data_IF_346815602615
#
_entry.id   IF_346815602615
#
_cell.length_a   1.000
_cell.length_b   1.000
_cell.length_c   1.000
_cell.angle_alpha   90.00
_cell.angle_beta   90.00
_cell.angle_gamma   90.00
#
_symmetry.space_group_name_H-M   'P 1'
#
loop_
_entity.id
_entity.type
_entity.pdbx_description
1 polymer ?
#
# COMPACT_ATOMS: atom_id res chain seq x y z
N UNK A 1 -17.07 16.30 35.59
CA UNK A 1 -17.52 14.43 35.46
C UNK A 1 -17.07 13.79 34.08
N UNK A 2 -16.89 12.82 33.94
CA UNK A 2 -16.01 12.40 32.25
C UNK A 2 -17.38 12.22 31.91
N UNK A 3 -17.65 12.68 30.54
CA UNK A 3 -18.38 12.87 29.47
C UNK A 3 -18.75 11.21 29.21
N UNK A 4 -20.37 11.13 28.48
CA UNK A 4 -20.10 9.96 27.54
C UNK A 4 -19.23 9.43 26.70
N UNK A 5 -18.64 9.73 26.20
CA UNK A 5 -17.29 9.66 25.01
C UNK A 5 -16.54 9.03 25.89
N UNK A 6 -16.12 9.38 27.32
CA UNK A 6 -15.09 8.80 27.51
C UNK A 6 -15.08 7.50 28.22
N UNK A 7 -16.28 7.59 28.57
CA UNK A 7 -16.57 6.31 29.25
C UNK A 7 -16.79 5.26 27.72
N UNK A 8 -17.70 5.63 26.62
CA UNK A 8 -17.53 4.64 25.22
C UNK A 8 -15.77 4.24 24.98
N UNK A 9 -14.56 5.33 25.19
CA UNK A 9 -13.57 5.21 25.39
C UNK A 9 -12.92 4.72 26.41
N UNK A 10 -13.34 4.31 27.42
CA UNK A 10 -12.77 3.42 28.41
C UNK A 10 -13.60 2.28 28.29
N UNK A 11 -14.83 1.42 27.34
CA UNK A 11 -15.11 0.60 27.12
C UNK A 11 -14.31 -0.03 26.00
N UNK A 12 -14.41 0.65 25.05
CA UNK A 12 -13.34 0.14 23.99
C UNK A 12 -11.59 0.01 24.04
N UNK A 13 -11.23 0.27 25.17
CA UNK A 13 -10.00 0.52 25.64
C UNK A 13 -9.80 -1.43 26.27
N UNK A 14 -11.08 -1.05 27.23
CA UNK A 14 -11.26 -2.31 28.08
C UNK A 14 -10.84 -3.44 26.99
N UNK A 15 -11.75 -3.52 26.00
CA UNK A 15 -11.70 -4.68 24.93
C UNK A 15 -10.61 -4.88 24.23
N UNK A 16 -9.78 -3.94 24.37
CA UNK A 16 -8.83 -3.95 23.02
C UNK A 16 -7.58 -3.70 23.33
N UNK A 17 -7.30 -3.77 24.74
CA UNK A 17 -5.61 -3.41 25.06
C UNK A 17 -5.29 -4.42 25.23
N UNK A 18 -3.94 -4.58 24.83
CA UNK A 18 -2.69 -5.18 24.74
C UNK A 18 -2.46 -4.76 26.25
N UNK A 19 -1.59 -5.87 27.35
CA UNK A 19 -1.54 -5.22 28.65
C UNK A 19 -0.28 -4.44 28.48
N UNK A 20 -0.41 -3.36 29.46
CA UNK A 20 1.22 -2.54 29.40
C UNK A 20 1.93 -3.30 30.14
N UNK A 21 3.66 -3.67 29.45
CA UNK A 21 4.09 -4.38 29.95
C UNK A 21 4.97 -3.03 31.09
N UNK A 22 5.02 -3.48 32.29
CA UNK A 22 5.95 -2.15 33.24
C UNK A 22 7.59 -1.88 32.55
N UNK A 23 7.16 -0.92 32.13
CA UNK A 23 8.09 0.03 31.64
C UNK A 23 9.60 0.04 32.54
N UNK A 24 9.23 0.04 34.14
CA UNK A 24 10.52 0.27 34.53
C UNK A 24 10.41 1.71 34.79
N UNK A 25 9.60 2.77 34.73
CA UNK A 25 9.76 4.52 34.68
C UNK A 25 10.23 4.90 33.02
N UNK A 26 9.99 4.38 32.01
CA UNK A 26 10.61 4.66 31.00
C UNK A 26 9.22 4.80 30.19
N UNK A 27 9.39 6.51 29.65
CA UNK A 27 8.31 6.81 28.78
C UNK A 27 8.22 7.35 27.46
N UNK A 28 7.40 7.32 26.49
CA UNK A 28 7.63 7.31 25.43
C UNK A 28 6.77 8.77 25.30
N UNK A 29 6.67 10.12 25.14
CA UNK A 29 6.41 11.64 25.13
C UNK A 29 6.26 11.44 23.41
N UNK A 30 5.21 12.36 23.34
CA UNK A 30 4.84 12.80 21.76
C UNK A 30 5.24 14.34 22.68
N UNK A 31 5.63 14.97 21.05
CA UNK A 31 5.61 16.39 21.44
C UNK A 31 5.53 17.44 20.05
N UNK A 32 5.47 18.39 19.90
CA UNK A 32 5.50 19.28 18.84
C UNK A 32 6.87 19.46 18.18
N UNK A 33 6.43 19.79 16.72
CA UNK A 33 7.40 20.22 16.09
C UNK A 33 8.96 21.26 16.91
N UNK A 34 9.83 20.89 16.84
CA UNK A 34 10.81 21.93 17.62
C UNK A 34 11.18 22.80 16.61
N UNK A 35 11.00 24.25 17.48
CA UNK A 35 11.22 25.67 16.65
C UNK A 35 12.62 25.49 16.54
N UNK A 36 13.44 25.61 17.19
CA UNK A 36 15.30 25.12 17.56
C UNK A 36 15.62 24.53 18.87
N UNK A 37 16.87 24.14 18.44
CA UNK A 37 17.99 24.11 19.40
C UNK A 37 18.71 24.29 19.75
N UNK A 38 18.59 25.24 21.26
CA UNK A 38 19.33 26.34 22.00
C UNK A 38 20.95 26.33 22.33
N UNK A 39 21.67 26.83 22.40
CA UNK A 39 23.09 26.59 22.26
C UNK A 39 23.36 25.81 23.17
N UNK A 40 22.48 25.52 24.53
CA UNK A 40 22.68 24.86 25.65
C UNK A 40 21.98 23.41 25.34
N UNK A 41 21.60 23.42 24.26
CA UNK A 41 21.41 21.68 23.53
C UNK A 41 19.77 21.87 24.12
N UNK A 42 19.23 22.63 24.63
CA UNK A 42 17.57 22.74 25.38
C UNK A 42 16.57 22.58 24.14
N UNK A 43 15.50 21.84 23.94
CA UNK A 43 14.56 22.12 22.97
C UNK A 43 13.79 22.64 22.48
N UNK A 44 13.14 23.80 21.99
CA UNK A 44 12.07 25.08 22.29
C UNK A 44 11.41 24.35 21.02
N UNK A 45 10.09 23.97 21.70
CA UNK A 45 8.78 23.24 21.00
C UNK A 45 8.06 25.13 20.55
N UNK A 46 7.07 24.55 19.21
CA UNK A 46 6.27 25.74 19.19
C UNK A 46 5.31 25.38 20.06
N UNK A 47 4.34 26.46 20.49
CA UNK A 47 3.13 26.38 20.60
C UNK A 47 1.71 25.90 20.16
N UNK A 48 1.69 24.70 19.69
CA UNK A 48 0.46 24.53 18.62
C UNK A 48 -0.89 24.07 19.51
N UNK A 49 -1.01 24.55 20.82
CA UNK A 49 -2.14 24.64 21.62
C UNK A 49 -2.86 23.12 21.69
N UNK A 50 -1.43 22.20 21.22
CA UNK A 50 -1.82 20.75 21.25
C UNK A 50 -1.73 19.99 22.82
N UNK A 51 -2.81 18.87 23.38
CA UNK A 51 -1.82 18.34 24.84
C UNK A 51 -0.91 18.01 24.73
N UNK A 52 0.27 17.12 23.81
CA UNK A 52 1.48 17.54 24.12
C UNK A 52 2.52 18.06 24.29
N UNK A 53 2.22 19.84 24.08
CA UNK A 53 2.70 20.90 24.28
C UNK A 53 2.18 21.46 25.27
N UNK A 54 1.65 21.13 25.69
CA UNK A 54 0.58 21.62 27.42
C UNK A 54 1.25 20.87 28.42
N UNK A 55 1.74 19.86 28.14
CA UNK A 55 2.36 18.88 28.81
C UNK A 55 4.10 18.94 29.44
N UNK A 56 4.70 19.85 27.88
CA UNK A 56 5.79 19.62 28.02
C UNK A 56 6.23 21.70 28.50
N UNK A 57 5.70 22.09 28.26
CA UNK A 57 5.88 23.49 28.31
C UNK A 57 6.39 23.82 29.51
N UNK A 58 6.88 22.78 30.62
CA UNK A 58 7.59 23.21 31.89
C UNK A 58 8.82 22.37 31.93
N UNK A 59 9.14 21.48 30.95
CA UNK A 59 10.12 20.61 31.31
C UNK A 59 11.23 21.10 30.19
N UNK A 60 12.56 21.06 30.66
CA UNK A 60 13.96 21.34 30.36
C UNK A 60 14.39 20.16 29.47
N UNK A 61 13.92 20.10 28.50
CA UNK A 61 14.11 18.68 27.50
C UNK A 61 15.57 18.47 26.87
N UNK A 62 16.62 18.09 27.23
CA UNK A 62 18.23 17.85 26.33
C UNK A 62 18.22 17.07 26.05
N UNK A 63 18.06 16.11 24.60
CA UNK A 63 18.46 15.42 24.05
C UNK A 63 19.69 14.78 23.87
N UNK A 64 20.37 13.74 24.32
CA UNK A 64 21.84 13.14 23.90
C UNK A 64 21.85 12.73 22.41
N UNK A 65 20.52 12.72 21.84
CA UNK A 65 20.11 11.81 19.92
C UNK A 65 19.60 12.23 19.57
N UNK A 66 19.25 13.14 18.63
CA UNK A 66 18.52 13.36 17.91
C UNK A 66 18.43 12.42 16.48
N UNK A 67 17.03 11.91 16.17
CA UNK A 67 17.05 11.25 15.11
C UNK A 67 15.87 11.77 14.19
N UNK A 68 16.50 12.28 12.85
CA UNK A 68 15.56 12.62 11.90
C UNK A 68 15.27 11.77 11.04
N UNK A 69 14.07 11.46 11.41
CA UNK A 69 13.36 10.43 10.90
C UNK A 69 12.42 11.21 9.37
N UNK A 70 12.88 11.84 8.62
CA UNK A 70 12.84 12.63 7.67
C UNK A 70 12.21 12.32 6.39
N UNK A 71 12.57 10.94 6.33
CA UNK A 71 12.45 10.22 4.56
C UNK A 71 13.43 10.42 3.91
N UNK A 72 13.33 9.94 2.64
CA UNK A 72 14.01 9.71 1.32
C UNK A 72 13.61 10.45 0.49
N UNK A 73 14.62 10.82 -0.37
CA UNK A 73 14.03 11.26 -1.98
C UNK A 73 14.66 10.10 -3.26
N UNK A 74 14.05 10.04 -4.05
CA UNK A 74 14.41 8.76 -5.02
C UNK A 74 15.22 9.43 -6.12
N UNK A 75 15.98 9.41 -6.53
CA UNK A 75 16.95 9.72 -7.41
C UNK A 75 17.47 8.48 -8.65
N UNK A 76 17.72 8.87 -9.77
CA UNK A 76 18.80 8.21 -11.14
C UNK A 76 19.55 8.65 -11.13
N UNK A 77 21.01 8.55 -10.79
CA UNK A 77 21.66 9.26 -11.74
C UNK A 77 22.57 9.00 -12.67
N UNK A 78 22.45 7.64 -13.10
CA UNK A 78 22.48 7.06 -14.02
C UNK A 78 21.79 7.16 -15.18
N UNK A 79 20.43 7.56 -14.89
CA UNK A 79 19.60 7.81 -16.65
C UNK A 79 19.61 9.14 -16.84
N UNK A 80 20.28 10.17 -16.26
CA UNK A 80 20.36 11.45 -16.57
C UNK A 80 21.11 11.40 -17.61
N UNK A 81 21.29 12.85 -18.83
CA UNK A 81 21.80 12.56 -20.00
C UNK A 81 23.55 13.06 -19.30
N UNK A 82 24.55 12.55 -19.73
CA UNK A 82 25.15 13.17 -19.24
C UNK A 82 26.06 14.49 -20.02
N UNK A 83 26.54 15.28 -19.15
CA UNK A 83 26.95 16.68 -19.92
C UNK A 83 27.92 16.15 -21.35
N UNK A 84 29.09 15.29 -21.12
CA UNK A 84 29.30 14.99 -22.27
C UNK A 84 29.08 14.38 -23.13
N UNK A 85 27.96 13.68 -22.99
CA UNK A 85 27.50 12.93 -24.41
C UNK A 85 25.93 13.06 -23.85
N UNK A 86 25.12 13.94 -24.78
CA UNK A 86 23.85 14.05 -24.64
C UNK A 86 22.92 13.56 -25.54
N UNK A 87 22.38 12.30 -24.09
CA UNK A 87 21.94 10.97 -24.83
C UNK A 87 20.26 11.34 -24.52
N UNK A 88 19.34 10.60 -25.04
CA UNK A 88 17.81 11.12 -24.84
C UNK A 88 18.03 11.14 -23.44
N UNK A 89 17.14 11.39 -22.58
CA UNK A 89 16.57 11.52 -21.42
C UNK A 89 15.72 10.72 -20.93
N UNK A 90 15.83 9.58 -20.55
CA UNK A 90 15.01 8.10 -20.08
C UNK A 90 13.69 9.35 -18.70
N UNK A 91 14.21 10.04 -17.75
CA UNK A 91 13.65 10.71 -16.77
C UNK A 91 13.92 9.90 -15.71
N UNK A 92 12.51 10.15 -14.88
CA UNK A 92 12.43 9.93 -13.12
C UNK A 92 10.87 9.01 -12.81
N UNK A 93 10.85 8.14 -11.70
CA UNK A 93 9.88 7.38 -11.49
C UNK A 93 8.68 9.02 -11.19
N UNK A 94 9.24 10.01 -10.92
CA UNK A 94 8.45 11.32 -10.66
C UNK A 94 7.22 11.46 -11.88
N UNK A 95 7.94 11.07 -13.10
CA UNK A 95 7.74 11.29 -14.47
C UNK A 95 6.84 10.23 -14.95
N UNK A 96 6.85 9.48 -14.67
CA UNK A 96 6.19 8.30 -15.35
C UNK A 96 4.28 9.03 -14.93
N UNK A 97 3.80 8.27 -16.60
CA UNK A 97 2.61 9.09 -16.28
C UNK A 97 1.66 7.92 -17.00
N UNK A 98 2.25 7.02 -16.99
CA UNK A 98 1.32 5.74 -17.80
C UNK A 98 1.30 4.66 -16.02
N UNK A 99 0.02 4.78 -15.28
CA UNK A 99 0.44 3.84 -14.27
C UNK A 99 1.12 3.92 -12.81
N UNK A 100 2.15 5.14 -13.45
CA UNK A 100 3.46 5.12 -12.21
C UNK A 100 4.52 4.56 -12.54
N UNK A 101 4.02 3.69 -13.84
CA UNK A 101 5.33 2.60 -14.57
C UNK A 101 6.29 3.18 -15.10
N UNK A 102 5.66 3.62 -16.19
CA UNK A 102 6.73 4.57 -17.64
C UNK A 102 6.36 5.75 -18.01
N UNK A 103 7.16 5.95 -18.64
CA UNK A 103 6.17 7.44 -19.46
C UNK A 103 5.86 7.39 -20.92
N UNK A 104 5.15 7.80 -20.94
CA UNK A 104 4.07 7.38 -22.36
C UNK A 104 5.03 7.68 -23.72
N UNK A 105 5.67 8.60 -23.96
CA UNK A 105 6.90 8.84 -24.78
C UNK A 105 8.16 8.40 -24.80
N UNK A 106 8.58 7.74 -23.97
CA UNK A 106 9.36 6.50 -23.93
C UNK A 106 9.41 5.37 -23.01
N UNK A 107 8.38 4.10 -23.59
CA UNK A 107 8.30 2.98 -23.18
C UNK A 107 9.29 2.17 -22.67
N UNK A 108 10.27 2.29 -23.42
CA UNK A 108 11.63 1.30 -23.38
C UNK A 108 12.03 1.63 -21.95
N UNK A 109 12.00 2.72 -20.60
CA UNK A 109 12.36 2.26 -19.28
C UNK A 109 10.58 1.96 -18.52
N UNK A 110 10.97 1.33 -17.40
CA UNK A 110 9.99 0.72 -16.28
C UNK A 110 10.54 1.23 -14.96
N UNK A 111 9.76 1.95 -14.26
CA UNK A 111 9.89 2.38 -12.54
C UNK A 111 9.06 1.12 -11.98
N UNK A 112 9.74 0.01 -11.30
CA UNK A 112 9.31 -0.90 -10.90
C UNK A 112 9.21 -0.69 -9.10
N UNK A 113 7.79 -0.71 -8.77
CA UNK A 113 8.06 -0.52 -7.04
C UNK A 113 8.07 0.78 -6.31
N UNK A 114 7.73 2.23 -7.26
CA UNK A 114 7.60 3.65 -6.90
C UNK A 114 6.97 3.93 -6.30
N UNK A 115 5.21 3.54 -6.79
CA UNK A 115 3.79 3.87 -5.96
C UNK A 115 4.26 3.20 -4.51
N UNK A 116 3.70 4.26 -3.82
CA UNK A 116 3.29 4.10 -2.53
C UNK A 116 1.83 3.75 -2.08
N UNK A 117 1.43 2.57 -1.38
CA UNK A 117 0.58 2.20 -1.55
C UNK A 117 -0.14 2.87 0.23
N UNK A 118 -1.30 3.08 0.22
CA UNK A 118 -2.04 3.31 1.54
C UNK A 118 -2.19 2.40 2.73
N UNK A 119 -2.32 1.42 2.43
CA UNK A 119 -2.34 -0.09 3.02
C UNK A 119 -1.53 -1.07 1.87
N UNK A 120 -0.94 -2.02 2.41
CA UNK A 120 -0.97 -3.47 1.29
C UNK A 120 0.89 -3.47 1.00
N UNK A 121 1.29 -4.31 0.86
CA UNK A 121 2.45 -4.61 0.11
C UNK A 121 3.09 -3.90 -1.21
N UNK A 122 4.12 -3.96 -1.25
CA UNK A 122 4.80 -2.88 -2.28
C UNK A 122 5.18 -4.32 -3.31
N UNK A 123 5.55 -5.74 -2.72
CA UNK A 123 6.32 -6.48 -3.98
C UNK A 123 4.96 -6.80 -4.90
N UNK A 124 4.08 -7.11 -4.61
CA UNK A 124 2.82 -7.69 -5.70
C UNK A 124 2.35 -6.51 -6.47
N UNK A 125 2.52 -5.31 -5.72
CA UNK A 125 2.09 -4.37 -6.73
C UNK A 125 3.16 -3.96 -7.85
N UNK A 126 4.46 -4.72 -7.25
CA UNK A 126 6.34 -3.87 -8.47
C UNK A 126 6.05 -5.72 -9.37
N UNK A 127 5.38 -6.30 -8.61
CA UNK A 127 5.52 -7.79 -9.89
C UNK A 127 4.09 -7.62 -10.67
N UNK A 128 3.10 -6.38 -10.52
CA UNK A 128 2.12 -6.52 -11.52
C UNK A 128 2.68 -5.34 -12.31
N UNK A 129 2.84 -4.46 -12.05
CA UNK A 129 3.39 -3.54 -13.04
C UNK A 129 4.80 -3.83 -14.06
N UNK A 130 5.39 -4.33 -13.60
CA UNK A 130 6.43 -5.32 -14.16
C UNK A 130 6.04 -6.63 -15.33
N UNK A 131 4.86 -7.04 -14.98
CA UNK A 131 3.76 -7.62 -16.05
C UNK A 131 2.96 -6.99 -16.89
N UNK A 132 2.64 -5.67 -16.23
CA UNK A 132 2.21 -4.92 -17.39
C UNK A 132 2.88 -4.05 -18.69
N UNK A 133 4.37 -3.64 -17.82
CA UNK A 133 5.55 -2.93 -18.68
C UNK A 133 5.47 -3.78 -19.47
N UNK A 134 6.07 -5.00 -19.72
CA UNK A 134 6.38 -5.98 -20.11
C UNK A 134 5.47 -6.69 -21.21
N UNK A 135 4.25 -6.97 -20.87
CA UNK A 135 3.44 -6.39 -21.74
C UNK A 135 2.95 -6.10 -23.10
N UNK A 136 3.62 -4.58 -22.39
CA UNK A 136 3.09 -3.11 -22.99
C UNK A 136 4.13 -3.69 -24.48
N UNK A 137 5.72 -3.98 -23.88
CA UNK A 137 6.71 -3.87 -25.03
C UNK A 137 6.91 -4.81 -25.68
N UNK A 138 6.48 -6.57 -25.28
CA UNK A 138 6.65 -7.77 -26.21
C UNK A 138 5.40 -8.16 -26.68
N UNK A 139 4.24 -7.47 -26.24
CA UNK A 139 3.35 -8.19 -26.90
C UNK A 139 1.95 -7.04 -26.56
N UNK A 140 2.10 -5.90 -27.34
CA UNK A 140 1.19 -4.84 -27.08
C UNK A 140 -0.48 -5.11 -27.34
N UNK A 141 -0.10 -6.09 -28.45
CA UNK A 141 -1.65 -5.97 -28.95
C UNK A 141 -2.63 -7.03 -27.73
N UNK A 142 -1.82 -7.97 -26.68
CA UNK A 142 -2.38 -8.70 -25.43
C UNK A 142 -3.37 -7.14 -24.43
N UNK A 143 -2.87 -6.07 -24.79
CA UNK A 143 -3.22 -4.91 -23.63
C UNK A 143 -4.90 -4.31 -24.68
N UNK A 144 -6.07 -5.30 -23.98
CA UNK A 144 -7.26 -5.03 -24.71
C UNK A 144 -7.74 -3.15 -25.33
N UNK A 145 -7.10 -2.49 -24.68
CA UNK A 145 -7.48 -1.13 -24.60
C UNK A 145 -6.19 0.08 -24.22
N UNK A 146 -6.77 1.29 -24.60
CA UNK A 146 -5.91 2.45 -24.47
C UNK A 146 -5.69 2.62 -23.22
N UNK A 147 -4.55 2.72 -22.46
CA UNK A 147 -4.28 2.65 -20.80
C UNK A 147 -3.98 4.89 -21.03
N UNK A 148 -5.26 5.25 -20.63
CA UNK A 148 -5.51 6.50 -20.55
C UNK A 148 -5.60 7.05 -19.16
N UNK A 149 -5.36 8.39 -19.45
CA UNK A 149 -4.96 9.09 -17.80
C UNK A 149 -6.45 8.84 -17.18
N UNK A 150 -7.40 8.92 -17.42
CA UNK A 150 -8.82 9.08 -17.13
C UNK A 150 -8.71 8.06 -15.75
N UNK A 151 -8.18 6.91 -16.15
CA UNK A 151 -8.39 5.37 -15.41
C UNK A 151 -7.74 5.07 -14.06
N UNK A 152 -6.93 6.44 -14.02
CA UNK A 152 -5.90 6.37 -12.65
C UNK A 152 -6.52 7.24 -11.72
N UNK A 153 -7.84 8.15 -11.54
CA UNK A 153 -8.09 9.28 -10.64
C UNK A 153 -8.75 8.39 -9.48
N UNK A 154 -9.48 7.08 -9.53
CA UNK A 154 -10.14 6.58 -8.92
C UNK A 154 -9.03 5.69 -7.72
N UNK A 155 -8.18 5.67 -8.08
CA UNK A 155 -7.05 4.90 -7.10
C UNK A 155 -6.07 5.55 -6.34
N UNK A 156 -5.94 6.86 -7.32
CA UNK A 156 -4.65 8.16 -6.21
C UNK A 156 -5.30 8.34 -5.31
N UNK A 157 -4.32 8.41 -4.36
CA UNK A 157 -4.60 8.98 -3.11
C UNK A 157 -4.93 10.72 -3.29
N UNK A 158 -5.82 11.20 -2.37
CA UNK A 158 -6.46 12.42 -2.37
C UNK A 158 -5.17 13.15 -1.41
N UNK A 159 -4.50 13.93 -1.59
CA UNK A 159 -3.18 14.13 -0.88
C UNK A 159 -3.32 16.12 -1.21
N UNK A 160 -3.16 17.11 0.02
CA UNK A 160 -2.97 18.25 0.16
C UNK A 160 -1.50 18.85 -1.07
N UNK A 161 -2.10 19.41 -1.56
CA UNK A 161 -0.73 20.30 -2.11
C UNK A 161 0.79 20.54 -2.04
N UNK A 162 0.89 20.71 -0.79
CA UNK A 162 1.93 20.58 -0.31
C UNK A 162 2.86 19.44 0.62
N UNK A 163 2.00 18.14 0.27
CA UNK A 163 2.25 16.45 0.24
C UNK A 163 3.40 16.51 -0.22
N UNK A 164 4.41 16.33 0.63
CA UNK A 164 5.91 15.46 0.89
C UNK A 164 5.24 14.25 -0.31
N UNK A 165 4.85 13.33 -0.59
CA UNK A 165 4.83 12.35 -1.19
C UNK A 165 3.34 12.24 -1.94
N UNK A 166 3.44 12.55 -3.30
CA UNK A 166 2.48 12.47 -4.55
C UNK A 166 1.79 11.08 -5.31
N UNK A 167 2.89 10.41 -4.63
CA UNK A 167 3.04 9.20 -5.73
C UNK A 167 2.28 8.00 -5.25
N UNK A 168 0.79 8.28 -4.31
CA UNK A 168 0.10 7.67 -3.17
C UNK A 168 -0.73 6.81 -3.93
N UNK A 169 -1.00 5.64 -3.82
CA UNK A 169 -2.21 5.01 -4.36
C UNK A 169 -2.75 3.94 -3.33
N UNK A 170 -4.70 3.84 -3.22
CA UNK A 170 -4.99 2.96 -2.74
C UNK A 170 -4.72 1.02 -3.39
N UNK A 171 -4.00 0.51 -2.58
CA UNK A 171 -3.54 -0.45 -3.11
C UNK A 171 -4.75 -1.80 -3.76
N UNK A 172 -5.60 -1.99 -2.90
CA UNK A 172 -7.20 -2.27 -4.15
C UNK A 172 -7.24 -2.27 -5.61
N UNK A 173 -7.61 -0.96 -5.60
CA UNK A 173 -8.33 -0.40 -6.30
C UNK A 173 -7.06 -0.13 -7.88
N UNK A 174 -5.45 0.23 -7.27
CA UNK A 174 -4.52 -0.11 -8.41
C UNK A 174 -4.55 -1.38 -8.88
N UNK A 175 -3.94 -1.87 -7.98
CA UNK A 175 -3.67 -3.82 -8.53
C UNK A 175 -5.10 -4.29 -9.43
N UNK A 176 -6.03 -4.06 -9.22
CA UNK A 176 -6.94 -4.47 -9.99
C UNK A 176 -7.03 -3.33 -11.56
N UNK A 177 -6.97 -2.03 -11.09
CA UNK A 177 -6.72 -1.47 -12.62
C UNK A 177 -6.18 -2.16 -13.14
N UNK A 178 -4.62 -2.47 -12.79
CA UNK A 178 -3.53 -3.26 -13.63
C UNK A 178 -4.22 -4.56 -14.02
N UNK A 179 -4.64 -5.14 -13.38
CA UNK A 179 -5.11 -6.50 -13.77
C UNK A 179 -6.64 -6.71 -15.03
N UNK A 180 -7.18 -5.32 -14.97
CA UNK A 180 -8.48 -4.97 -16.11
C UNK A 180 -7.45 -4.41 -17.42
N UNK A 181 -6.28 -3.70 -16.98
CA UNK A 181 -4.90 -3.48 -18.48
C UNK A 181 -4.64 -4.66 -19.35
N UNK A 182 -4.60 -5.76 -18.20
CA UNK A 182 -3.38 -6.96 -18.58
C UNK A 182 -4.85 -7.79 -19.46
N UNK A 183 -6.30 -7.73 -19.12
CA UNK A 183 -7.19 -8.60 -19.22
C UNK A 183 -7.24 -10.04 -18.12
N UNK A 184 -6.64 -9.54 -17.16
CA UNK A 184 -6.27 -10.39 -16.31
C UNK A 184 -7.51 -10.47 -14.74
N UNK A 185 -8.18 -9.19 -14.76
CA UNK A 185 -9.41 -8.98 -14.02
C UNK A 185 -10.52 -10.39 -14.47
N UNK A 186 -10.47 -11.53 -13.08
CA UNK A 186 -11.81 -12.20 -13.30
C UNK A 186 -12.96 -12.19 -12.92
N UNK A 187 -13.75 -12.07 -13.67
CA UNK A 187 -15.58 -12.16 -13.56
C UNK A 187 -15.83 -12.93 -12.97
N UNK A 188 -17.30 -12.97 -12.38
CA UNK A 188 -18.00 -14.01 -11.33
C UNK A 188 -18.45 -15.31 -12.21
N UNK A 189 -18.70 -15.05 -13.81
CA UNK A 189 -18.74 -15.94 -14.72
C UNK A 189 -17.63 -16.88 -15.09
N UNK A 190 -16.68 -16.53 -15.03
CA UNK A 190 -14.69 -17.04 -15.05
C UNK A 190 -14.78 -18.25 -14.23
N UNK A 191 -14.93 -17.61 -12.77
CA UNK A 191 -14.89 -18.04 -11.12
C UNK A 191 -15.98 -19.15 -11.28
N UNK A 192 -16.88 -18.72 -11.79
CA UNK A 192 -17.96 -20.23 -11.91
C UNK A 192 -17.76 -21.34 -12.47
N UNK A 193 -17.29 -20.87 -13.97
CA UNK A 193 -16.49 -21.95 -14.78
C UNK A 193 -15.48 -22.71 -14.61
N UNK A 194 -14.47 -22.23 -13.76
CA UNK A 194 -13.59 -22.79 -13.33
C UNK A 194 -14.21 -23.43 -12.00
N UNK A 195 -14.66 -23.03 -11.18
CA UNK A 195 -15.22 -24.13 -9.88
C UNK A 195 -16.41 -24.78 -10.28
N UNK A 196 -16.75 -25.20 -11.18
CA UNK A 196 -17.65 -26.29 -12.11
C UNK A 196 -17.02 -27.78 -11.96
N UNK A 197 -15.68 -27.19 -12.04
CA UNK A 197 -14.59 -28.39 -12.78
C UNK A 197 -13.83 -28.71 -11.93
N UNK A 198 -14.21 -28.30 -10.80
CA UNK A 198 -13.51 -28.38 -9.49
C UNK A 198 -14.60 -29.71 -8.23
N UNK A 199 -13.69 -30.13 -7.66
CA UNK A 199 -14.60 -30.85 -5.95
C UNK A 199 -16.27 -30.10 -5.52
N UNK A 200 -17.41 -30.16 -5.25
CA UNK A 200 -18.12 -29.06 -4.68
C UNK A 200 -17.96 -28.00 -4.00
N UNK A 201 -16.53 -28.99 -2.67
CA UNK A 201 -15.82 -27.96 -1.41
C UNK A 201 -15.40 -26.51 -2.09
N UNK A 202 -14.19 -27.42 -2.87
CA UNK A 202 -13.53 -26.29 -3.32
C UNK A 202 -13.52 -25.57 -4.29
N UNK A 203 -14.77 -26.00 -5.06
CA UNK A 203 -15.71 -24.96 -6.01
C UNK A 203 -16.26 -23.34 -5.15
N UNK A 204 -16.87 -23.76 -4.43
CA UNK A 204 -17.27 -23.48 -3.05
C UNK A 204 -16.37 -21.98 -2.24
N UNK A 205 -14.88 -22.89 -2.05
CA UNK A 205 -13.80 -22.07 -1.65
C UNK A 205 -13.25 -21.20 -2.59
N UNK A 206 -13.39 -21.26 -3.37
CA UNK A 206 -12.68 -20.75 -4.87
C UNK A 206 -13.82 -19.37 -4.95
N UNK A 207 -15.11 -19.72 -5.04
CA UNK A 207 -16.02 -18.38 -5.16
C UNK A 207 -15.72 -17.70 -4.27
N UNK A 208 -15.68 -18.21 -2.44
CA UNK A 208 -15.71 -17.35 -1.57
C UNK A 208 -14.00 -16.68 -1.28
N UNK A 209 -13.26 -17.42 -2.10
CA UNK A 209 -12.12 -16.26 -2.02
C UNK A 209 -12.12 -15.33 -2.93
N UNK A 210 -12.46 -15.32 -4.32
CA UNK A 210 -12.77 -14.92 -5.15
C UNK A 210 -13.17 -13.58 -4.49
N UNK A 211 -14.47 -13.44 -3.87
CA UNK A 211 -15.38 -12.45 -3.38
C UNK A 211 -14.93 -11.84 -2.41
N UNK A 212 -14.81 -12.68 -1.31
CA UNK A 212 -14.25 -11.86 0.35
C UNK A 212 -12.71 -11.78 0.24
N UNK A 213 -12.34 -12.47 -0.41
CA UNK A 213 -10.69 -12.02 0.07
C UNK A 213 -9.76 -10.60 -0.90
N UNK A 214 -9.42 -10.13 -0.13
CA UNK A 214 -8.41 -9.54 -0.85
C UNK A 214 -7.81 -9.40 -2.21
N UNK A 215 -7.55 -8.63 -3.40
CA UNK A 215 -7.03 -8.36 -4.52
C UNK A 215 -5.42 -9.31 -4.65
N UNK A 216 -5.49 -10.76 -4.05
CA UNK A 216 -4.22 -11.16 -4.36
C UNK A 216 -3.81 -11.68 -5.69
N UNK A 217 -2.83 -11.46 -5.94
CA UNK A 217 -1.83 -11.23 -7.51
C UNK A 217 -2.55 -12.61 -8.29
N UNK A 218 -2.39 -13.78 -7.04
CA UNK A 218 -3.16 -15.19 -7.51
C UNK A 218 -4.48 -14.92 -8.23
N UNK A 219 -5.19 -14.03 -8.23
CA UNK A 219 -6.59 -13.99 -8.43
C UNK A 219 -6.26 -13.41 -10.27
N UNK A 220 -5.48 -12.64 -10.21
CA UNK A 220 -5.44 -12.22 -12.03
C UNK A 220 -4.43 -13.15 -12.32
N UNK A 221 -4.06 -14.79 -11.81
CA UNK A 221 -3.08 -15.73 -12.83
C UNK A 221 -4.03 -16.89 -13.25
N UNK A 222 -5.32 -16.73 -12.58
CA UNK A 222 -6.52 -17.50 -12.83
C UNK A 222 -7.10 -17.69 -14.42
N UNK A 223 -6.52 -16.28 -15.28
CA UNK A 223 -7.14 -16.43 -16.62
C UNK A 223 -5.87 -14.96 -17.20
N UNK A 224 -5.60 -14.78 -18.76
CA UNK A 224 -5.40 -13.35 -19.37
C UNK A 224 -3.61 -14.05 -19.66
N UNK A 225 -2.62 -12.70 -20.10
CA UNK A 225 -1.59 -13.47 -20.49
C UNK A 225 -0.63 -13.63 -19.50
N UNK A 226 -0.61 -13.80 -18.24
CA UNK A 226 0.19 -14.02 -17.33
C UNK A 226 -0.06 -15.56 -16.65
N UNK A 227 -1.33 -16.19 -17.34
CA UNK A 227 -2.09 -17.25 -16.14
C UNK A 227 -0.90 -18.53 -15.65
N UNK A 228 -1.23 -18.73 -14.68
CA UNK A 228 -0.25 -20.12 -13.96
C UNK A 228 -1.79 -21.31 -13.64
N UNK A 229 -1.27 -22.47 -14.27
CA UNK A 229 -2.01 -23.37 -14.09
C UNK A 229 -2.20 -23.82 -12.52
N UNK A 230 -1.20 -23.32 -11.42
CA UNK A 230 -1.47 -23.83 -10.18
C UNK A 230 -2.03 -22.81 -9.33
N UNK A 231 -2.76 -21.13 -9.76
CA UNK A 231 -3.34 -20.54 -9.42
C UNK A 231 -4.80 -20.86 -8.89
N UNK A 232 -5.90 -21.62 -9.26
CA UNK A 232 -6.94 -22.07 -8.34
C UNK A 232 -7.06 -22.75 -6.92
N UNK A 233 -5.21 -24.00 -7.92
CA UNK A 233 -5.16 -24.99 -6.27
C UNK A 233 -4.86 -23.87 -5.02
N UNK A 234 -4.40 -22.97 -5.82
CA UNK A 234 -3.45 -21.87 -4.46
C UNK A 234 -4.57 -21.50 -3.47
N UNK A 235 -5.63 -20.54 -4.47
CA UNK A 235 -6.57 -19.73 -4.00
C UNK A 235 -7.52 -20.62 -3.00
N UNK A 236 -7.49 -22.53 -3.26
CA UNK A 236 -8.56 -22.95 -2.38
C UNK A 236 -7.67 -23.78 -1.62
N UNK A 237 -6.18 -23.56 -1.10
CA UNK A 237 -5.74 -23.79 -0.32
C UNK A 237 -6.17 -23.35 1.38
N UNK A 238 -5.47 -23.86 2.40
CA UNK A 238 -6.21 -23.70 3.79
C UNK A 238 -5.50 -22.29 3.99
N UNK A 239 -3.76 -21.49 3.18
CA UNK A 239 -3.42 -20.30 3.70
C UNK A 239 -4.14 -19.50 3.14
N UNK A 240 -4.49 -19.39 1.87
CA UNK A 240 -5.99 -18.55 1.40
C UNK A 240 -7.59 -18.40 2.35
N UNK A 241 -7.98 -20.01 2.72
CA UNK A 241 -9.14 -19.80 3.36
C UNK A 241 -9.14 -19.65 4.57
N UNK A 242 -7.78 -19.09 5.48
CA UNK A 242 -7.24 -18.72 6.76
C UNK A 242 -7.47 -17.16 6.67
N UNK A 243 -7.09 -16.28 5.88
CA UNK A 243 -7.17 -14.98 5.80
C UNK A 243 -9.29 -14.31 5.77
N UNK A 244 -9.59 -15.64 5.22
CA UNK A 244 -11.08 -15.11 5.14
C UNK A 244 -11.79 -15.32 7.04
N UNK A 245 -11.54 -16.82 6.95
CA UNK A 245 -11.86 -17.16 8.10
C UNK A 245 -11.67 -16.73 9.81
N UNK A 246 -9.98 -16.26 9.54
CA UNK A 246 -9.47 -15.80 10.87
C UNK A 246 -10.65 -14.53 11.35
N UNK A 247 -11.80 -14.14 10.75
CA UNK A 247 -12.59 -13.21 10.94
C UNK A 247 -13.40 -13.97 12.41
N UNK A 248 -13.33 -13.41 13.77
CA UNK A 248 -14.02 -13.97 14.35
C UNK A 248 -15.66 -13.68 14.90
N UNK A 249 -16.41 -12.80 13.77
CA UNK A 249 -17.18 -12.39 14.26
C UNK A 249 -18.22 -13.12 13.02
N UNK A 250 -17.42 -13.75 11.88
CA UNK A 250 -18.44 -14.93 10.92
C UNK A 250 -17.80 -16.14 11.07
N UNK A 251 -17.34 -16.61 11.01
CA UNK A 251 -16.21 -17.82 11.46
C UNK A 251 -14.92 -18.56 12.36
N UNK A 252 -15.09 -17.56 13.65
CA UNK A 252 -14.40 -18.06 14.77
C UNK A 252 -15.18 -19.48 15.24
N UNK A 253 -14.54 -20.47 15.74
CA UNK A 253 -14.83 -21.01 16.81
C UNK A 253 -14.86 -20.29 18.05
N UNK A 254 -15.68 -20.10 18.82
CA UNK A 254 -16.18 -19.88 19.96
C UNK A 254 -14.91 -20.33 20.95
N UNK A 255 -13.55 -19.42 21.40
CA UNK A 255 -12.79 -20.04 21.70
C UNK A 255 -13.33 -20.58 23.44
N UNK A 256 -13.28 -21.85 23.71
CA UNK A 256 -13.08 -22.52 24.74
C UNK A 256 -12.14 -23.50 24.21
#
# INVERSE_FOLDING_TARGET
MPGPRLWLYALRSAIVQTPVPDTNGRKVDLAPWPKEIGRDGTVHFFDNQQPEFSRLKGERIKPDIVILSTGYKQDFPFLEPSRTKPTRAYGTANQANVRGIWRRDEPTVGFIGFVRPSLGAIPPLAEMQAQLWILNILAPEKIPHPLRATDEEHYRLKLPPDSRIEYGVDHESYVYQLALDMNSAIGLWDVLAIAQKKHVRDGWRLLVVWAFGAHFNTKFRLLGPWQWGGAADMLISEEFWQTITRRPLFFGKSAC
#
